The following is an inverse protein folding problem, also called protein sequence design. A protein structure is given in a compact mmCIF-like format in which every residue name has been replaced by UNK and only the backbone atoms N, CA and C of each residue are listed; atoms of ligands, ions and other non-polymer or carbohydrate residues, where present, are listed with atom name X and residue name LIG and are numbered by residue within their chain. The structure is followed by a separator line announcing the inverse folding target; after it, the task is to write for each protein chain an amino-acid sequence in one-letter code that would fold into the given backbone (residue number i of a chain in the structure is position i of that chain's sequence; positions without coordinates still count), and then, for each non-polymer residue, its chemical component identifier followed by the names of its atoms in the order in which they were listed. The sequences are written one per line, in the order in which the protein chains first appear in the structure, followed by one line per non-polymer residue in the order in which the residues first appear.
data_IF_920263335051
#
_entry.id   IF_920263335051
#
_cell.length_a   1.000
_cell.length_b   1.000
_cell.length_c   1.000
_cell.angle_alpha   90.00
_cell.angle_beta   90.00
_cell.angle_gamma   90.00
#
_symmetry.space_group_name_H-M   'P 1'
#
loop_
_entity.id
_entity.type
_entity.pdbx_description
1 polymer ?
#
# COMPACT_ATOMS: atom_id res chain seq x y z
N UNK A 1 1.30 17.49 27.55
CA UNK A 1 2.49 17.47 26.55
C UNK A 1 3.71 18.43 26.38
N UNK A 2 4.93 18.14 26.63
CA UNK A 2 6.11 18.76 26.68
C UNK A 2 5.36 19.52 25.38
N UNK A 3 6.23 21.15 25.78
CA UNK A 3 6.23 22.11 24.43
C UNK A 3 6.61 21.97 23.15
N UNK A 4 7.63 20.80 23.03
CA UNK A 4 8.40 20.59 22.31
C UNK A 4 7.89 19.55 21.16
N UNK A 5 6.57 18.76 21.41
CA UNK A 5 6.22 17.69 20.87
C UNK A 5 5.19 18.04 20.09
N UNK A 6 4.28 19.30 20.64
CA UNK A 6 3.51 19.78 19.44
C UNK A 6 3.67 20.39 17.94
N UNK A 7 4.96 20.80 17.71
CA UNK A 7 5.24 21.27 16.29
C UNK A 7 5.33 19.93 15.39
N UNK A 8 6.17 19.14 16.37
CA UNK A 8 6.63 18.11 15.44
C UNK A 8 5.08 17.29 14.90
N UNK A 9 4.17 17.11 16.15
CA UNK A 9 3.31 16.22 15.35
C UNK A 9 2.25 16.88 15.05
N UNK A 10 2.22 18.32 14.68
CA UNK A 10 1.60 19.34 13.67
C UNK A 10 2.23 18.61 12.18
N UNK A 11 3.25 18.66 12.30
CA UNK A 11 4.06 18.65 11.01
C UNK A 11 4.34 17.05 10.16
N UNK A 12 3.59 16.13 11.36
CA UNK A 12 3.29 14.85 10.92
C UNK A 12 1.81 14.67 10.42
N UNK A 13 1.15 15.98 11.05
CA UNK A 13 -0.42 15.71 10.53
C UNK A 13 -0.56 16.21 9.46
N UNK A 14 0.02 17.73 8.96
CA UNK A 14 -0.03 18.30 7.69
C UNK A 14 0.72 17.50 6.68
N UNK A 15 1.21 16.93 6.38
CA UNK A 15 1.72 15.40 5.89
C UNK A 15 0.63 14.86 5.74
N UNK A 16 0.39 14.00 7.06
CA UNK A 16 -0.73 12.72 6.36
C UNK A 16 -1.93 12.96 5.87
N UNK A 17 -2.60 14.32 6.24
CA UNK A 17 -3.97 15.04 6.13
C UNK A 17 -3.98 14.41 4.27
N UNK A 18 -2.90 14.93 3.95
CA UNK A 18 -3.28 15.43 2.06
C UNK A 18 -2.71 13.55 1.71
N UNK A 19 -1.90 13.14 2.46
CA UNK A 19 -1.37 11.46 2.15
C UNK A 19 -2.78 10.40 2.28
N UNK A 20 -3.74 10.67 3.51
CA UNK A 20 -4.68 9.86 3.61
C UNK A 20 -5.87 9.99 2.53
N UNK A 21 -6.11 11.27 2.12
CA UNK A 21 -7.05 11.88 0.99
C UNK A 21 -6.26 11.08 -0.14
N UNK A 22 -5.02 11.15 -0.26
CA UNK A 22 -4.64 10.39 -1.45
C UNK A 22 -4.48 9.35 -1.99
N UNK A 23 -4.46 8.52 -0.65
CA UNK A 23 -4.99 6.96 -0.24
C UNK A 23 -6.31 6.75 -0.42
N UNK A 24 -7.21 7.61 -0.22
CA UNK A 24 -8.71 6.88 -0.12
C UNK A 24 -9.58 7.40 -1.57
N UNK A 25 -8.64 8.42 -2.08
CA UNK A 25 -9.02 8.64 -2.91
C UNK A 25 -8.91 7.67 -4.69
N UNK A 26 -7.42 7.03 -3.87
CA UNK A 26 -7.22 5.89 -4.80
C UNK A 26 -7.95 4.21 -4.54
N UNK A 27 -8.31 3.98 -3.11
CA UNK A 27 -9.86 3.57 -3.05
C UNK A 27 -10.84 4.16 -3.06
N UNK A 28 -11.29 4.85 -3.74
CA UNK A 28 -12.23 5.38 -4.67
C UNK A 28 -12.39 5.00 -6.00
N UNK A 29 -11.37 5.62 -6.52
CA UNK A 29 -10.84 5.03 -7.71
C UNK A 29 -11.19 3.34 -8.02
N UNK A 30 -10.33 2.41 -7.34
CA UNK A 30 -10.29 0.91 -7.90
C UNK A 30 -11.94 0.42 -7.15
N UNK A 31 -13.07 1.10 -6.17
CA UNK A 31 -14.29 0.54 -5.69
C UNK A 31 -15.14 1.14 -6.96
N UNK A 32 -14.70 2.40 -7.84
CA UNK A 32 -15.77 2.63 -8.52
C UNK A 32 -15.48 1.76 -10.01
N UNK A 33 -14.52 1.55 -10.22
CA UNK A 33 -14.05 0.41 -11.41
C UNK A 33 -14.52 -1.16 -10.90
N UNK A 34 -15.14 -1.04 -9.91
CA UNK A 34 -15.04 -2.45 -9.59
C UNK A 34 -16.83 -2.21 -9.73
N UNK A 35 -17.88 -0.91 -9.23
CA UNK A 35 -18.90 -0.83 -9.56
C UNK A 35 -19.08 -1.49 -10.96
N UNK A 36 -18.03 -0.30 -11.61
CA UNK A 36 -18.47 -0.39 -13.11
C UNK A 36 -18.61 -1.59 -13.74
N UNK A 37 -17.38 -2.32 -13.28
CA UNK A 37 -17.70 -3.98 -13.70
C UNK A 37 -19.10 -4.51 -13.52
N UNK A 38 -19.58 -4.14 -12.31
CA UNK A 38 -20.75 -5.08 -11.79
C UNK A 38 -21.94 -4.58 -12.48
N UNK A 39 -22.18 -3.26 -13.60
CA UNK A 39 -23.30 -3.08 -14.21
C UNK A 39 -22.99 -3.14 -15.18
N UNK A 40 -21.69 -3.68 -16.03
CA UNK A 40 -21.81 -4.38 -17.02
C UNK A 40 -22.58 -5.71 -17.44
N UNK A 41 -22.62 -6.73 -15.87
CA UNK A 41 -22.90 -7.90 -15.58
C UNK A 41 -22.35 -9.16 -14.67
N UNK A 42 -22.67 -10.07 -14.22
CA UNK A 42 -21.60 -10.78 -13.26
C UNK A 42 -21.09 -11.55 -13.60
N UNK A 43 -21.19 -11.83 -15.29
CA UNK A 43 -19.41 -12.50 -16.05
C UNK A 43 -18.66 -11.64 -15.87
N UNK A 44 -18.56 -10.31 -16.57
CA UNK A 44 -17.69 -8.91 -16.59
C UNK A 44 -17.13 -8.88 -15.14
N UNK A 45 -18.26 -8.84 -14.14
CA UNK A 45 -17.69 -8.82 -12.89
C UNK A 45 -16.76 -9.79 -12.27
N UNK A 46 -17.35 -10.64 -12.64
CA UNK A 46 -15.68 -12.19 -11.88
C UNK A 46 -14.32 -12.07 -12.86
N UNK A 47 -14.58 -11.81 -14.51
CA UNK A 47 -13.48 -11.62 -14.87
C UNK A 47 -12.95 -10.58 -14.92
N UNK A 48 -13.12 -9.36 -15.12
CA UNK A 48 -12.61 -8.06 -14.37
C UNK A 48 -12.35 -8.01 -13.28
N UNK A 49 -13.01 -8.62 -12.29
CA UNK A 49 -12.17 -8.96 -10.86
C UNK A 49 -10.72 -9.61 -11.19
N UNK A 50 -10.98 -10.84 -11.95
CA UNK A 50 -9.84 -11.45 -11.81
C UNK A 50 -8.66 -10.90 -12.62
N UNK A 51 -8.83 -9.83 -13.24
CA UNK A 51 -7.53 -8.80 -13.98
C UNK A 51 -7.13 -8.22 -13.11
N UNK A 52 -8.56 -7.21 -12.27
CA UNK A 52 -8.15 -6.33 -11.15
C UNK A 52 -7.03 -6.94 -9.96
N UNK A 53 -7.16 -8.36 -9.43
CA UNK A 53 -6.10 -9.10 -8.21
C UNK A 53 -5.09 -9.07 -8.78
N UNK A 54 -5.37 -9.55 -10.44
CA UNK A 54 -4.17 -9.83 -10.74
C UNK A 54 -2.90 -8.82 -11.08
N UNK A 55 -3.76 -7.41 -11.46
CA UNK A 55 -2.90 -6.43 -11.45
C UNK A 55 -2.24 -6.14 -10.36
N UNK A 56 -3.25 -5.75 -8.78
CA UNK A 56 -3.13 -5.60 -7.68
C UNK A 56 -1.61 -5.86 -7.64
N UNK A 57 -1.61 -7.37 -7.88
CA UNK A 57 -0.86 -8.44 -6.74
C UNK A 57 0.65 -7.85 -7.10
N UNK A 58 0.77 -7.63 -8.74
CA UNK A 58 1.60 -7.32 -9.54
C UNK A 58 2.42 -5.69 -8.99
N UNK A 59 1.23 -4.79 -9.10
CA UNK A 59 1.56 -3.37 -8.56
C UNK A 59 1.59 -3.18 -7.52
N UNK A 60 1.40 -4.05 -6.31
CA UNK A 60 1.85 -3.64 -5.03
C UNK A 60 3.22 -3.82 -4.72
N UNK A 61 3.89 -5.03 -5.50
CA UNK A 61 5.55 -4.70 -4.99
C UNK A 61 6.19 -4.41 -5.89
N UNK A 62 5.53 -3.71 -7.34
CA UNK A 62 6.54 -2.51 -8.12
C UNK A 62 6.23 -0.99 -7.19
N UNK A 63 4.88 -0.59 -6.53
CA UNK A 63 4.77 -0.09 -5.67
C UNK A 63 5.60 0.42 -4.70
N UNK A 64 5.88 -0.65 -3.94
CA UNK A 64 6.46 -1.13 -2.46
C UNK A 64 7.94 -0.62 -3.03
N UNK A 65 8.50 -1.45 -4.33
CA UNK A 65 9.68 -1.30 -4.78
C UNK A 65 10.25 0.68 -4.92
N UNK A 66 9.24 1.38 -5.42
CA UNK A 66 9.26 2.86 -5.49
C UNK A 66 9.10 3.56 -4.50
N UNK A 67 8.71 3.09 -4.04
CA UNK A 67 8.39 3.54 -2.43
C UNK A 67 9.95 4.00 -1.54
N UNK A 68 11.03 3.25 -1.89
CA UNK A 68 11.88 4.23 -2.12
C UNK A 68 12.87 4.78 -2.14
N UNK A 69 12.25 5.45 -3.02
CA UNK A 69 12.25 6.70 -3.79
C UNK A 69 12.05 8.15 -2.90
N UNK A 70 10.73 8.02 -2.34
CA UNK A 70 10.15 8.88 -1.53
C UNK A 70 11.01 8.95 -0.07
N UNK A 71 11.52 7.87 0.47
CA UNK A 71 12.93 7.54 1.35
C UNK A 71 13.77 8.09 1.43
N UNK A 72 14.79 8.03 0.35
CA UNK A 72 15.62 8.67 -0.11
C UNK A 72 16.24 9.99 -0.64
N UNK A 73 14.67 10.37 -0.77
CA UNK A 73 14.88 11.70 -1.04
C UNK A 73 14.29 12.47 0.24
N UNK A 74 13.87 12.02 0.76
CA UNK A 74 13.93 13.03 2.01
C UNK A 74 14.73 12.54 2.90
N UNK A 75 15.48 12.16 3.28
CA UNK A 75 17.16 11.66 3.73
C UNK A 75 18.46 12.70 2.76
N UNK A 76 17.93 12.89 1.75
CA UNK A 76 18.84 13.81 0.70
C UNK A 76 18.76 15.48 0.78
N UNK A 77 16.96 15.19 1.41
CA UNK A 77 16.66 16.93 1.34
C UNK A 77 16.69 16.96 2.85
N UNK A 78 16.52 16.01 3.94
CA UNK A 78 17.50 16.79 5.27
C UNK A 78 18.45 17.18 5.42
N UNK A 79 19.56 16.15 4.76
CA UNK A 79 21.08 16.29 4.61
C UNK A 79 21.31 18.20 3.78
N UNK A 80 20.38 18.61 3.02
CA UNK A 80 20.28 19.67 2.24
C UNK A 80 20.80 19.39 0.85
N UNK A 81 20.88 17.87 -0.11
CA UNK A 81 21.93 17.64 -0.81
C UNK A 81 20.54 17.70 -2.09
N UNK A 82 20.22 18.98 -2.48
CA UNK A 82 19.21 19.40 -3.56
C UNK A 82 19.53 18.11 -4.91
N UNK A 83 20.87 18.63 -5.04
CA UNK A 83 21.08 17.76 -6.01
C UNK A 83 20.71 16.05 -6.25
N UNK A 84 21.61 14.90 -5.16
CA UNK A 84 21.06 14.23 -4.94
C UNK A 84 19.75 13.79 -4.70
N UNK A 85 18.84 14.39 -4.07
CA UNK A 85 17.28 14.46 -4.27
C UNK A 85 16.56 14.27 -5.89
N UNK A 86 17.12 15.46 -6.36
CA UNK A 86 16.81 15.46 -7.69
C UNK A 86 16.74 14.07 -8.77
N UNK A 87 18.72 13.58 -8.81
CA UNK A 87 19.03 12.24 -9.46
C UNK A 87 18.35 10.98 -8.84
N UNK A 88 18.55 10.83 -7.65
CA UNK A 88 17.17 9.74 -6.79
C UNK A 88 15.87 9.33 -7.61
N UNK A 89 15.35 10.78 -7.89
CA UNK A 89 13.91 10.95 -8.50
C UNK A 89 14.01 10.66 -9.72
N UNK A 90 14.66 10.99 -11.01
CA UNK A 90 15.18 11.14 -12.09
C UNK A 90 15.03 9.15 -11.92
N UNK A 91 16.38 8.78 -11.37
CA UNK A 91 16.73 7.22 -11.11
C UNK A 91 15.28 6.40 -10.37
N UNK A 92 14.60 6.76 -10.03
CA UNK A 92 13.40 6.35 -9.56
C UNK A 92 12.23 6.37 -10.59
N UNK A 93 12.32 7.12 -11.82
CA UNK A 93 11.66 7.06 -12.71
C UNK A 93 11.91 5.90 -14.01
N UNK A 94 13.13 5.91 -14.30
CA UNK A 94 14.07 4.57 -14.58
C UNK A 94 13.69 3.94 -14.06
N UNK A 95 13.82 3.39 -12.77
CA UNK A 95 13.49 2.47 -12.17
C UNK A 95 11.80 2.00 -12.53
N UNK A 96 10.87 2.73 -12.21
CA UNK A 96 9.32 2.63 -12.23
C UNK A 96 9.00 2.42 -13.69
N UNK A 97 10.10 3.02 -15.22
CA UNK A 97 9.49 2.32 -16.02
C UNK A 97 10.03 1.36 -16.88
N UNK A 98 11.55 0.30 -16.49
CA UNK A 98 11.50 -0.39 -16.24
C UNK A 98 10.68 -1.88 -15.38
N UNK A 99 10.46 -1.09 -14.10
CA UNK A 99 9.57 -2.26 -13.39
C UNK A 99 8.05 -2.46 -14.55
N UNK A 100 8.16 -1.22 -14.30
CA UNK A 100 6.38 -1.10 -15.69
C UNK A 100 6.52 -2.38 -16.59
N UNK A 101 7.63 -1.97 -17.42
CA UNK A 101 8.16 -2.92 -18.90
C UNK A 101 7.70 -4.69 -18.09
N UNK A 102 8.63 -4.81 -16.47
CA UNK A 102 8.92 -5.96 -16.76
C UNK A 102 7.46 -6.39 -15.89
N UNK A 103 6.81 -6.05 -15.46
CA UNK A 103 5.23 -6.46 -15.28
C UNK A 103 4.46 -6.07 -15.82
N UNK A 104 4.37 -5.27 -17.48
CA UNK A 104 3.57 -5.55 -18.38
C UNK A 104 3.70 -6.75 -19.06
N UNK A 105 4.68 -7.05 -19.60
CA UNK A 105 5.35 -8.65 -19.82
C UNK A 105 4.99 -9.50 -19.49
N UNK A 106 5.04 -9.83 -17.65
CA UNK A 106 4.05 -10.69 -17.39
C UNK A 106 2.62 -10.52 -17.31
N UNK A 107 2.42 -9.59 -17.25
CA UNK A 107 0.86 -9.17 -17.46
C UNK A 107 0.03 -9.73 -18.62
N UNK A 108 0.66 -9.44 -19.26
CA UNK A 108 0.37 -9.83 -21.13
C UNK A 108 0.45 -11.55 -21.38
N UNK A 109 1.69 -12.07 -20.38
CA UNK A 109 1.41 -13.82 -20.51
C UNK A 109 1.04 -14.31 -19.59
N UNK A 110 -0.25 -13.87 -18.48
CA UNK A 110 -0.71 -14.38 -17.10
C UNK A 110 -1.47 -15.01 -18.13
N UNK A 111 -2.32 -15.46 -18.95
CA UNK A 111 -3.07 -15.90 -19.49
C UNK A 111 -2.99 -17.94 -19.44
N UNK A 112 -1.73 -18.12 -19.94
CA UNK A 112 -1.22 -19.75 -19.68
C UNK A 112 -0.96 -19.84 -17.71
N UNK A 113 -0.97 -18.92 -16.93
CA UNK A 113 -0.95 -19.23 -16.01
C UNK A 113 -2.08 -19.57 -15.38
N UNK A 114 -3.06 -18.25 -15.29
CA UNK A 114 -4.69 -18.28 -15.19
C UNK A 114 -4.97 -19.88 -15.50
N UNK A 115 -5.15 -20.17 -16.88
CA UNK A 115 -5.35 -21.77 -17.35
C UNK A 115 -4.46 -22.89 -16.26
N UNK A 116 -3.55 -22.60 -15.68
CA UNK A 116 -2.85 -23.70 -15.17
C UNK A 116 -3.53 -23.71 -13.18
N UNK A 117 -3.83 -22.39 -13.27
CA UNK A 117 -5.02 -22.06 -12.16
C UNK A 117 -6.17 -22.80 -12.07
N UNK A 118 -6.56 -23.58 -13.21
CA UNK A 118 -7.98 -23.96 -13.61
C UNK A 118 -8.87 -22.74 -13.81
N UNK A 119 -8.57 -21.65 -14.08
CA UNK A 119 -9.48 -20.79 -14.55
C UNK A 119 -10.43 -21.03 -15.38
N UNK A 120 -11.86 -20.45 -15.68
CA UNK A 120 -12.68 -20.95 -16.88
C UNK A 120 -12.16 -19.87 -18.19
N UNK A 121 -11.97 -20.66 -19.14
CA UNK A 121 -11.75 -19.90 -20.88
C UNK A 121 -12.68 -18.54 -20.75
N UNK A 122 -13.55 -18.64 -20.49
CA UNK A 122 -14.34 -17.08 -20.21
C UNK A 122 -13.70 -15.75 -19.64
N UNK A 123 -13.40 -16.37 -17.76
CA UNK A 123 -13.11 -15.60 -17.09
C UNK A 123 -12.12 -14.88 -17.54
N UNK A 124 -10.45 -16.04 -18.31
CA UNK A 124 -9.23 -15.80 -18.69
C UNK A 124 -9.09 -14.31 -19.72
N UNK A 125 -10.46 -14.51 -20.93
CA UNK A 125 -10.27 -13.62 -21.89
C UNK A 125 -10.88 -12.29 -21.72
N UNK A 126 -11.92 -11.99 -20.40
CA UNK A 126 -12.32 -10.68 -20.02
C UNK A 126 -11.62 -10.38 -18.86
N UNK A 127 -10.63 -11.13 -18.27
CA UNK A 127 -9.68 -10.56 -17.74
C UNK A 127 -8.50 -10.13 -18.41
N UNK A 128 -7.97 -10.84 -19.60
CA UNK A 128 -7.17 -10.47 -20.38
C UNK A 128 -7.51 -9.09 -21.39
N UNK A 129 -8.26 -8.89 -21.72
CA UNK A 129 -9.25 -8.04 -22.00
C UNK A 129 -8.66 -6.51 -21.25
N UNK A 130 -9.43 -6.83 -19.89
CA UNK A 130 -9.36 -5.42 -18.98
C UNK A 130 -7.52 -5.53 -18.65
N UNK A 131 -6.71 -6.52 -18.95
CA UNK A 131 -5.41 -6.05 -18.33
C UNK A 131 -4.54 -5.87 -19.52
N UNK A 132 -4.56 -6.05 -20.90
CA UNK A 132 -4.23 -5.37 -22.20
C UNK A 132 -4.68 -4.26 -22.31
N UNK A 133 -5.62 -3.64 -21.78
CA UNK A 133 -5.47 -2.19 -21.65
C UNK A 133 -5.23 -1.58 -20.76
N UNK A 134 -5.33 -2.08 -19.36
CA UNK A 134 -4.66 -1.89 -17.88
C UNK A 134 -3.36 -1.48 -18.02
N UNK A 135 -2.22 -2.26 -18.61
CA UNK A 135 -0.98 -2.79 -18.28
C UNK A 135 -0.27 -1.17 -18.99
N UNK A 136 -0.83 -0.22 -19.87
CA UNK A 136 -0.35 0.78 -20.10
C UNK A 136 -0.99 1.57 -18.93
N UNK A 137 -1.33 1.49 -18.28
CA UNK A 137 -1.63 2.67 -16.72
C UNK A 137 -0.01 2.53 -15.89
N UNK A 138 0.45 1.18 -16.15
CA UNK A 138 1.92 0.95 -14.89
C UNK A 138 2.87 1.80 -15.30
N UNK A 139 3.30 2.39 -16.54
CA UNK A 139 4.53 3.56 -16.63
C UNK A 139 3.93 5.01 -15.98
N UNK A 140 2.69 5.02 -16.24
CA UNK A 140 2.35 6.31 -15.71
C UNK A 140 1.84 6.37 -14.31
N UNK A 141 1.37 4.81 -13.60
CA UNK A 141 1.21 4.96 -12.10
C UNK A 141 2.95 4.90 -11.59
N UNK A 142 3.58 4.47 -12.30
CA UNK A 142 4.79 4.81 -11.35
C UNK A 142 5.12 5.36 -11.51
N UNK A 143 5.44 6.17 -12.58
CA UNK A 143 5.73 7.89 -12.94
C UNK A 143 5.21 8.79 -11.65
N UNK A 144 3.79 8.37 -11.74
CA UNK A 144 3.23 9.40 -10.59
C UNK A 144 4.09 9.29 -8.72
N UNK A 145 3.90 7.59 -8.94
CA UNK A 145 4.05 7.49 -7.19
C UNK A 145 5.56 7.55 -7.23
N UNK A 146 6.50 7.77 -7.94
CA UNK A 146 7.68 8.46 -7.96
C UNK A 146 7.87 9.75 -7.72
N UNK A 147 6.95 10.79 -8.44
CA UNK A 147 6.92 12.13 -8.24
C UNK A 147 6.12 12.16 -7.10
N UNK A 148 5.18 11.18 -6.64
CA UNK A 148 4.36 11.90 -5.24
C UNK A 148 5.48 11.53 -4.28
N UNK A 149 6.00 10.61 -3.95
CA UNK A 149 7.24 10.46 -3.19
C UNK A 149 8.51 11.53 -3.28
N UNK A 150 8.77 11.81 -4.34
CA UNK A 150 9.57 12.97 -4.03
C UNK A 150 9.27 14.60 -3.25
N UNK A 151 7.76 15.08 -4.15
CA UNK A 151 6.80 16.02 -3.77
C UNK A 151 6.33 16.02 -2.04
N UNK A 152 6.01 14.44 -1.51
CA UNK A 152 5.90 14.63 -0.09
C UNK A 152 6.89 14.49 0.58
N UNK A 153 8.06 13.96 0.17
CA UNK A 153 9.26 14.00 1.20
C UNK A 153 9.94 15.64 0.94
N UNK A 154 9.50 16.64 0.24
CA UNK A 154 10.33 17.63 -0.20
C UNK A 154 8.87 18.37 1.18
N UNK A 155 7.70 18.18 1.76
CA UNK A 155 7.18 18.72 2.71
C UNK A 155 5.76 19.25 1.95
N UNK A 156 5.39 18.93 0.82
CA UNK A 156 4.46 19.50 0.02
C UNK A 156 3.61 18.40 -0.68
N UNK A 157 2.63 17.58 -0.23
CA UNK A 157 1.65 16.78 -0.22
C UNK A 157 0.65 17.35 -1.02
N UNK A 158 0.32 18.83 -0.84
CA UNK A 158 -0.88 18.88 -1.50
C UNK A 158 -1.20 19.01 -3.05
N UNK A 159 -0.52 19.10 -3.35
CA UNK A 159 -0.33 18.72 -4.99
C UNK A 159 -1.32 17.05 -5.03
N UNK A 160 -0.30 16.70 -4.24
CA UNK A 160 -0.35 14.75 -4.33
C UNK A 160 -2.17 14.71 -4.00
N UNK A 161 -2.46 15.29 -3.30
CA UNK A 161 -3.65 15.52 -2.91
C UNK A 161 -5.07 15.83 -3.25
N UNK A 162 -5.08 16.97 -4.57
CA UNK A 162 -5.91 17.32 -5.48
C UNK A 162 -5.63 16.71 -6.58
N UNK A 163 -4.59 16.92 -7.02
CA UNK A 163 -4.44 15.52 -8.40
C UNK A 163 -5.25 13.87 -8.29
N UNK A 164 -5.01 13.41 -6.89
CA UNK A 164 -5.67 12.12 -6.79
C UNK A 164 -7.08 12.33 -6.93
N UNK A 165 -7.57 13.39 -5.87
CA UNK A 165 -9.45 13.60 -5.94
C UNK A 165 -9.53 13.80 -7.36
N UNK A 166 -8.76 14.61 -7.71
CA UNK A 166 -9.60 15.07 -9.43
C UNK A 166 -9.64 13.64 -10.28
N UNK A 167 -8.47 13.12 -10.23
CA UNK A 167 -8.09 11.90 -11.04
C UNK A 167 -9.34 10.86 -10.19
N UNK A 168 -9.82 10.50 -9.14
CA UNK A 168 -10.66 9.45 -8.59
C UNK A 168 -12.28 10.24 -9.19
N UNK A 169 -12.73 11.53 -9.22
CA UNK A 169 -13.97 12.18 -10.02
C UNK A 169 -13.62 11.92 -11.41
N UNK A 170 -12.38 12.34 -12.46
CA UNK A 170 -12.43 12.07 -13.83
C UNK A 170 -12.87 10.06 -14.06
N UNK A 171 -11.66 9.53 -13.07
CA UNK A 171 -12.22 8.43 -13.24
C UNK A 171 -13.61 7.74 -13.04
N UNK A 172 -14.09 8.26 -12.28
CA UNK A 172 -15.68 8.20 -11.94
C UNK A 172 -16.61 8.88 -13.48
N UNK A 173 -16.44 9.61 -13.48
CA UNK A 173 -17.31 10.52 -15.16
C UNK A 173 -16.68 9.81 -16.21
N UNK A 174 -15.50 9.57 -16.31
CA UNK A 174 -15.04 9.38 -17.26
C UNK A 174 -15.56 7.53 -17.51
N UNK A 175 -15.74 6.99 -16.68
CA UNK A 175 -16.32 5.49 -16.51
C UNK A 175 -17.48 5.19 -16.72
N UNK A 176 -18.19 6.39 -16.01
CA UNK A 176 -20.13 6.41 -16.05
C UNK A 176 -19.89 6.89 -18.02
N UNK A 177 -19.86 7.85 -18.31
CA UNK A 177 -19.75 8.32 -19.76
C UNK A 177 -19.62 6.65 -20.75
N UNK A 178 -18.53 6.26 -20.48
CA UNK A 178 -18.39 4.89 -21.29
C UNK A 178 -19.07 4.06 -21.65
N UNK A 179 -19.94 3.64 -19.88
CA UNK A 179 -20.54 2.41 -19.98
C UNK A 179 -22.47 3.27 -20.69
N UNK A 180 -22.55 3.86 -20.51
CA UNK A 180 -23.70 4.49 -21.08
C UNK A 180 -23.75 4.96 -22.09
N UNK A 181 -22.57 5.15 -22.78
CA UNK A 181 -22.19 5.06 -24.77
C UNK A 181 -22.46 6.95 -24.87
N UNK A 182 -22.37 7.37 -24.05
CA UNK A 182 -22.48 8.99 -24.31
C UNK A 182 -21.88 9.69 -25.21
N UNK A 183 -21.77 10.09 -26.44
CA UNK A 183 -20.68 10.98 -27.87
C UNK A 183 -20.63 9.72 -28.46
N UNK A 184 -21.44 8.58 -28.64
CA UNK A 184 -21.39 7.38 -30.00
C UNK A 184 -20.21 6.64 -30.05
N UNK A 185 -19.30 6.60 -28.17
CA UNK A 185 -18.14 5.62 -28.28
C UNK A 185 -18.50 4.42 -28.20
N UNK A 186 -18.08 3.35 -28.74
CA UNK A 186 -18.46 1.84 -28.81
C UNK A 186 -18.25 1.58 -27.31
N UNK A 187 -18.87 0.42 -26.96
CA UNK A 187 -19.08 0.05 -25.94
C UNK A 187 -18.21 -0.96 -25.60
N UNK A 188 -16.73 -0.54 -25.03
CA UNK A 188 -15.50 -1.46 -24.76
C UNK A 188 -15.82 -2.24 -24.11
N UNK A 189 -16.63 -2.11 -23.04
CA UNK A 189 -16.72 -3.45 -21.98
C UNK A 189 -15.66 -3.08 -21.06
N UNK A 190 -14.95 -4.34 -20.63
CA UNK A 190 -13.90 -4.33 -19.95
C UNK A 190 -12.64 -3.30 -20.26
N UNK A 191 -12.20 -4.31 -20.98
CA UNK A 191 -11.41 -3.11 -22.07
C UNK A 191 -11.59 -1.92 -21.99
N UNK A 192 -12.38 -1.44 -22.05
CA UNK A 192 -12.83 0.10 -21.40
C UNK A 192 -12.20 1.13 -20.58
N UNK A 193 -12.94 0.24 -19.19
CA UNK A 193 -12.58 0.15 -18.10
C UNK A 193 -10.87 1.06 -17.65
N UNK A 194 -10.40 -0.65 -17.95
CA UNK A 194 -8.84 -0.96 -17.97
C UNK A 194 -8.15 0.53 -18.62
N UNK A 195 -8.73 0.87 -20.00
CA UNK A 195 -8.47 2.06 -20.70
C UNK A 195 -8.95 3.82 -19.99
N UNK A 196 -9.58 3.67 -19.27
CA UNK A 196 -9.83 4.64 -18.47
C UNK A 196 -9.17 4.84 -17.20
N UNK A 197 -9.05 4.38 -16.72
CA UNK A 197 -7.76 3.83 -15.73
C UNK A 197 -6.32 4.04 -16.35
N UNK A 198 -6.20 3.00 -17.09
CA UNK A 198 -5.03 4.12 -17.81
C UNK A 198 -4.57 5.77 -18.43
N UNK A 199 -5.83 6.01 -19.05
CA UNK A 199 -5.68 7.49 -19.44
C UNK A 199 -5.65 8.12 -18.00
N UNK A 200 -6.34 7.85 -17.39
CA UNK A 200 -6.42 8.82 -15.55
C UNK A 200 -5.50 8.16 -15.43
N UNK A 201 -4.71 7.20 -14.85
CA UNK A 201 -3.34 7.41 -14.05
C UNK A 201 -2.03 8.01 -14.96
N UNK A 202 -2.01 7.72 -16.04
CA UNK A 202 -1.69 8.67 -17.13
C UNK A 202 -1.26 10.18 -17.18
N UNK A 203 -2.64 10.83 -17.00
CA UNK A 203 -2.56 12.33 -17.12
C UNK A 203 -2.44 12.86 -15.49
N UNK A 204 -2.57 11.91 -14.37
CA UNK A 204 -1.95 12.54 -13.06
C UNK A 204 -0.62 12.19 -13.35
N UNK A 205 -0.07 11.24 -13.63
CA UNK A 205 1.21 11.58 -13.91
C UNK A 205 1.84 12.92 -14.26
N UNK A 206 1.11 13.15 -15.90
CA UNK A 206 2.03 14.37 -16.30
C UNK A 206 1.22 15.47 -15.51
N UNK A 207 0.00 15.57 -15.02
CA UNK A 207 -0.23 16.82 -14.40
C UNK A 207 0.96 16.96 -12.98
N UNK A 208 0.88 16.17 -12.68
CA UNK A 208 2.31 15.73 -11.43
C UNK A 208 3.35 16.75 -11.76
N UNK A 209 3.60 16.03 -13.32
CA UNK A 209 5.24 16.64 -13.80
C UNK A 209 5.40 17.58 -14.16
N UNK A 210 3.96 18.02 -14.67
CA UNK A 210 3.63 19.56 -14.75
C UNK A 210 4.06 20.78 -13.89
N UNK A 211 3.13 20.21 -12.89
CA UNK A 211 3.11 21.37 -11.49
C UNK A 211 4.23 21.09 -10.95
N UNK A 212 5.47 20.10 -11.03
CA UNK A 212 6.50 19.78 -10.63
C UNK A 212 7.71 20.80 -11.22
N UNK A 213 8.03 20.40 -12.74
CA UNK A 213 8.42 21.47 -13.48
C UNK A 213 8.18 22.89 -13.61
N UNK A 214 6.95 23.38 -13.23
CA UNK A 214 6.52 25.25 -13.38
C UNK A 214 6.74 25.64 -11.80
N UNK A 215 6.51 25.02 -10.93
CA UNK A 215 6.33 25.95 -9.82
C UNK A 215 7.58 26.09 -8.68
N UNK A 216 7.53 27.56 -8.45
CA UNK A 216 8.76 28.18 -8.65
C UNK A 216 9.79 27.75 -7.47
N UNK A 217 8.68 26.62 -6.27
CA UNK A 217 9.12 26.08 -5.15
C UNK A 217 9.68 25.13 -5.22
N UNK A 218 10.18 24.36 -6.50
CA UNK A 218 10.57 23.15 -6.95
C UNK A 218 12.03 23.59 -7.94
N UNK A 219 12.15 24.90 -8.44
CA UNK A 219 12.99 25.16 -9.20
C UNK A 219 14.72 24.86 -8.82
N UNK A 220 14.68 25.12 -7.11
CA UNK A 220 16.28 24.34 -6.79
C UNK A 220 16.51 23.29 -7.09
N UNK A 221 15.51 22.54 -7.63
CA UNK A 221 15.77 20.63 -7.89
C UNK A 221 15.44 20.93 -9.15
N UNK A 222 16.93 20.47 -10.33
CA UNK A 222 16.68 20.22 -11.53
C UNK A 222 16.49 19.12 -12.21
N UNK A 223 15.46 18.82 -11.68
CA UNK A 223 14.72 17.51 -12.60
C UNK A 223 15.18 17.45 -14.01
N UNK A 224 15.18 18.48 -14.81
CA UNK A 224 15.32 18.84 -16.29
C UNK A 224 16.45 18.68 -16.63
N UNK A 225 18.03 18.68 -15.61
CA UNK A 225 18.87 18.67 -16.41
C UNK A 225 19.19 17.02 -16.06
N UNK A 226 19.95 16.25 -16.94
CA UNK A 226 20.54 14.94 -16.72
C UNK A 226 19.73 13.89 -16.40
N UNK A 227 18.19 14.24 -17.15
CA UNK A 227 17.09 13.20 -17.10
C UNK A 227 17.86 11.53 -17.91
N UNK A 228 18.66 11.78 -19.03
CA UNK A 228 19.00 10.68 -19.90
C UNK A 228 20.54 10.45 -19.32
N UNK A 229 20.74 10.27 -18.05
CA UNK A 229 21.96 9.92 -17.36
C UNK A 229 22.01 9.26 -16.19
N UNK A 230 20.88 8.19 -15.78
CA UNK A 230 21.00 7.61 -14.23
C UNK A 230 22.03 6.48 -14.34
N UNK A 231 22.52 7.48 -12.71
CA UNK A 231 23.51 6.73 -12.52
C UNK A 231 23.41 5.37 -12.09
N UNK A 232 23.87 4.39 -12.82
CA UNK A 232 24.02 2.61 -11.46
C UNK A 232 23.73 2.74 -10.34
N UNK A 233 25.32 3.63 -9.56
CA UNK A 233 24.98 3.43 -8.54
C UNK A 233 23.40 4.14 -7.69
N UNK A 234 22.65 5.19 -8.00
CA UNK A 234 21.53 5.50 -7.55
C UNK A 234 20.71 4.56 -7.69
N UNK A 235 20.64 3.94 -9.23
CA UNK A 235 19.88 2.84 -8.93
C UNK A 235 19.89 1.59 -7.92
N UNK A 236 21.39 0.95 -7.44
CA UNK A 236 21.66 0.23 -7.21
C UNK A 236 21.14 0.59 -5.58
N UNK A 237 21.07 1.70 -5.27
CA UNK A 237 20.82 2.32 -3.88
C UNK A 237 19.08 2.29 -3.78
N UNK A 238 18.30 2.51 -4.93
CA UNK A 238 16.94 2.64 -5.06
C UNK A 238 16.32 1.01 -4.87
N UNK A 239 17.00 0.14 -5.03
CA UNK A 239 17.08 -1.18 -5.55
C UNK A 239 16.90 -1.73 -4.12
N UNK A 240 18.53 -2.08 -3.60
CA UNK A 240 18.58 -2.45 -2.58
C UNK A 240 17.77 -2.09 -1.27
N UNK A 241 17.23 -0.58 -1.39
CA UNK A 241 16.12 0.06 -0.33
C UNK A 241 14.67 -1.19 -0.86
N UNK A 242 14.60 -0.49 -1.70
CA UNK A 242 12.76 -0.70 -2.40
C UNK A 242 13.22 -2.39 -2.59
N UNK A 243 14.05 -3.15 -3.44
CA UNK A 243 13.57 -4.74 -2.99
C UNK A 243 12.86 -5.64 -1.91
N UNK A 244 13.36 -5.02 -0.68
CA UNK A 244 12.97 -5.43 0.35
C UNK A 244 11.64 -4.96 1.32
N UNK A 245 11.54 -3.31 0.34
CA UNK A 245 9.78 -3.13 0.78
C UNK A 245 8.64 -3.77 -0.21
N UNK A 246 9.10 -4.07 -1.49
CA UNK A 246 8.07 -4.72 -2.19
C UNK A 246 8.32 -6.15 -1.71
N UNK A 247 9.18 -6.62 -1.36
CA UNK A 247 9.19 -7.61 -0.94
C UNK A 247 8.31 -7.60 0.40
N UNK A 248 8.21 -7.25 1.35
CA UNK A 248 7.06 -7.27 2.60
C UNK A 248 6.18 -6.90 1.99
N UNK A 249 5.75 -5.97 1.02
CA UNK A 249 4.41 -6.04 0.51
C UNK A 249 3.76 -7.50 -0.04
N UNK A 250 4.46 -8.09 -0.84
CA UNK A 250 4.24 -9.38 -1.00
C UNK A 250 4.00 -10.48 -0.27
N UNK A 251 5.15 -10.58 1.16
CA UNK A 251 4.95 -11.40 1.69
C UNK A 251 3.31 -10.76 2.63
N UNK A 252 3.45 -9.69 3.17
CA UNK A 252 1.85 -9.40 3.28
C UNK A 252 0.87 -9.98 2.42
N UNK A 253 0.68 -9.40 1.30
CA UNK A 253 -0.61 -9.79 -0.03
C UNK A 253 -0.53 -11.54 0.26
N UNK A 254 0.18 -11.88 0.46
CA UNK A 254 1.05 -13.36 0.22
C UNK A 254 0.38 -13.85 1.64
N UNK A 255 0.03 -13.95 3.20
CA UNK A 255 -0.07 -14.20 4.65
C UNK A 255 -1.90 -13.59 3.93
N UNK A 256 -2.63 -12.86 3.52
CA UNK A 256 -3.56 -12.08 3.14
C UNK A 256 -4.57 -13.27 2.29
N UNK A 257 -3.74 -13.59 1.27
CA UNK A 257 -3.89 -14.86 0.45
C UNK A 257 -4.19 -16.25 1.00
N UNK A 258 -2.86 -16.51 2.03
CA UNK A 258 -2.86 -17.75 2.40
C UNK A 258 -4.58 -17.92 3.79
N UNK A 259 -5.02 -16.64 4.31
CA UNK A 259 -5.73 -16.56 5.18
C UNK A 259 -7.49 -16.95 4.41
N UNK A 260 -7.33 -16.18 3.37
CA UNK A 260 -8.55 -16.73 2.16
C UNK A 260 -8.63 -18.16 1.80
N UNK A 261 -7.54 -18.68 1.55
CA UNK A 261 -7.36 -20.01 1.13
C UNK A 261 -7.71 -20.74 2.68
N UNK A 262 -7.73 -20.77 3.95
CA UNK A 262 -7.82 -21.37 4.80
C UNK A 262 -9.33 -21.12 4.78
N UNK A 263 -10.01 -20.15 4.81
CA UNK A 263 -11.32 -19.30 5.03
C UNK A 263 -12.14 -19.96 4.03
N UNK A 264 -11.85 -20.27 2.61
CA UNK A 264 -11.92 -21.26 1.10
C UNK A 264 -12.62 -22.51 1.91
N UNK A 265 -11.33 -23.25 2.79
CA UNK A 265 -11.16 -24.67 2.87
C UNK A 265 -12.29 -24.82 4.05
N UNK A 266 -12.51 -23.62 4.80
CA UNK A 266 -14.24 -23.92 6.09
C UNK A 266 -15.14 -23.90 5.47
N UNK A 267 -15.23 -23.17 4.51
CA UNK A 267 -16.90 -22.90 3.23
C UNK A 267 -17.29 -21.65 3.07
N UNK A 268 -18.07 -21.88 2.11
CA UNK A 268 -18.25 -20.69 1.05
C UNK A 268 -19.07 -19.23 2.16
N UNK A 269 -19.51 -19.93 3.45
CA UNK A 269 -20.25 -18.89 4.35
C UNK A 269 -18.94 -18.32 4.96
N UNK A 270 -17.69 -19.57 5.58
CA UNK A 270 -16.82 -18.73 5.89
C UNK A 270 -15.88 -17.15 4.96
N UNK A 271 -15.72 -18.16 4.13
CA UNK A 271 -14.89 -17.05 2.86
C UNK A 271 -16.16 -15.66 2.28
N UNK A 272 -17.21 -15.87 2.45
CA UNK A 272 -17.72 -14.60 2.18
C UNK A 272 -18.26 -13.53 3.61
N UNK A 273 -17.81 -14.31 4.96
CA UNK A 273 -17.75 -13.43 5.67
C UNK A 273 -16.32 -12.38 6.35
N UNK A 274 -15.52 -13.33 5.86
CA UNK A 274 -14.41 -13.15 5.15
C UNK A 274 -14.12 -12.12 4.48
N UNK A 275 -14.39 -12.41 3.02
CA UNK A 275 -14.31 -10.80 2.38
C UNK A 275 -14.63 -9.36 3.40
N UNK A 276 -16.30 -9.90 3.53
CA UNK A 276 -17.12 -8.51 4.06
C UNK A 276 -16.28 -7.90 5.13
N UNK A 277 -15.79 -8.78 6.13
CA UNK A 277 -14.56 -8.25 6.89
C UNK A 277 -13.23 -7.57 6.32
N UNK A 278 -12.69 -7.99 5.85
CA UNK A 278 -11.11 -7.76 5.09
C UNK A 278 -11.72 -6.59 4.06
N UNK A 279 -12.52 -6.38 3.60
CA UNK A 279 -13.20 -4.90 2.85
C UNK A 279 -13.12 -3.74 3.89
N UNK A 280 -13.72 -3.92 5.05
CA UNK A 280 -14.37 -2.83 6.12
C UNK A 280 -12.74 -2.60 6.47
N UNK A 281 -11.83 -3.36 7.16
CA UNK A 281 -10.55 -3.37 7.39
C UNK A 281 -9.87 -2.39 6.09
N UNK A 282 -9.87 -2.70 5.13
CA UNK A 282 -9.08 -2.02 3.41
C UNK A 282 -9.28 -0.68 4.03
N UNK A 283 -10.49 -0.40 4.24
CA UNK A 283 -10.75 1.38 3.75
C UNK A 283 -10.57 2.07 5.69
N UNK A 284 -10.08 1.09 6.57
CA UNK A 284 -9.74 1.65 7.67
C UNK A 284 -7.78 1.92 7.67
N UNK A 285 -7.31 1.01 7.03
CA UNK A 285 -5.99 0.99 6.52
C UNK A 285 -5.47 1.55 6.13
N UNK A 286 -6.03 2.40 5.29
CA UNK A 286 -5.44 3.50 3.99
C UNK A 286 -5.13 4.57 5.23
N UNK A 287 -5.74 5.01 6.46
CA UNK A 287 -5.27 5.87 6.96
C UNK A 287 -4.09 5.55 7.63
N UNK A 288 -3.78 4.74 8.35
CA UNK A 288 -2.25 4.57 9.64
C UNK A 288 -1.19 4.23 8.20
N UNK A 289 -1.17 3.51 6.72
CA UNK A 289 -0.41 4.34 5.72
C UNK A 289 -0.03 5.24 5.38
N UNK A 290 -1.33 6.11 5.19
CA UNK A 290 -0.81 7.77 4.77
C UNK A 290 -0.16 8.34 5.78
N UNK A 291 -0.35 8.02 7.46
CA UNK A 291 0.56 8.35 8.55
C UNK A 291 1.67 7.56 8.64
N UNK A 292 2.09 6.52 7.98
CA UNK A 292 3.11 5.66 7.79
C UNK A 292 3.98 6.96 7.18
N UNK A 293 3.78 6.75 5.88
CA UNK A 293 4.60 7.09 4.95
C UNK A 293 4.70 8.80 5.51
N UNK A 294 3.79 10.04 6.00
CA UNK A 294 4.51 11.39 6.97
C UNK A 294 5.08 10.94 7.86
N UNK A 295 5.54 10.06 8.34
CA UNK A 295 6.14 9.67 9.67
C UNK A 295 7.67 9.21 9.18
N UNK A 296 7.43 8.09 8.17
CA UNK A 296 8.71 8.06 7.46
C UNK A 296 9.47 9.00 6.64
N UNK A 297 8.68 10.05 6.00
CA UNK A 297 9.40 11.17 5.41
C UNK A 297 10.20 12.00 6.55
N UNK A 298 9.62 12.65 7.52
CA UNK A 298 9.90 13.21 9.02
C UNK A 298 10.96 12.52 9.56
N UNK A 299 10.84 11.15 9.63
CA UNK A 299 12.30 10.30 10.37
C UNK A 299 13.65 10.72 9.08
N UNK A 300 13.10 10.59 7.99
CA UNK A 300 13.87 10.42 6.64
C UNK A 300 14.95 11.57 6.55
N UNK A 301 14.01 13.10 7.12
CA UNK A 301 14.46 13.97 7.19
C UNK A 301 15.13 14.64 8.33
N UNK A 302 15.02 13.83 9.37
CA UNK A 302 15.84 14.23 10.40
C UNK A 302 16.82 12.94 10.57
N UNK A 303 16.58 12.49 9.88
CA UNK A 303 17.94 11.58 9.67
C UNK A 303 18.91 11.83 9.03
N UNK A 304 18.97 12.20 7.50
CA UNK A 304 19.26 13.15 6.98
C UNK A 304 20.38 14.45 7.22
N UNK A 305 19.28 14.77 8.34
CA UNK A 305 20.20 16.37 9.06
C UNK A 305 21.45 15.64 9.93
N UNK A 306 21.11 14.27 10.22
CA UNK A 306 21.92 14.36 11.63
C UNK A 306 21.28 14.29 12.55
N UNK A 307 20.06 14.74 13.22
CA UNK A 307 19.09 14.69 14.02
C UNK A 307 18.44 13.51 14.63
N UNK A 308 19.49 12.44 15.17
CA UNK A 308 18.68 11.03 15.05
C UNK A 308 18.05 11.47 16.53
N UNK A 309 18.05 12.27 17.23
CA UNK A 309 17.13 12.31 18.45
C UNK A 309 15.93 13.00 18.17
N UNK A 310 15.58 13.85 16.88
CA UNK A 310 14.49 14.06 16.68
C UNK A 310 13.70 12.96 16.46
N UNK A 311 14.46 12.64 15.41
CA UNK A 311 14.06 10.94 14.43
C UNK A 311 13.24 10.31 15.23
N UNK A 312 14.05 9.70 16.13
CA UNK A 312 13.66 8.82 17.14
C UNK A 312 12.21 9.99 17.72
N UNK A 313 12.34 10.74 18.32
CA UNK A 313 10.71 11.26 18.48
C UNK A 313 9.99 11.51 17.95
N UNK A 314 9.96 11.86 16.31
CA UNK A 314 9.27 11.66 15.32
C UNK A 314 8.13 10.55 15.41
N UNK A 315 9.50 9.30 15.00
CA UNK A 315 8.62 7.98 15.34
C UNK A 315 8.28 7.16 16.01
N UNK A 316 8.31 7.65 17.32
CA UNK A 316 7.58 7.65 18.79
C UNK A 316 6.17 8.65 18.40
N UNK A 317 6.24 9.29 18.20
CA UNK A 317 5.09 10.45 17.89
C UNK A 317 4.54 9.94 17.06
N UNK A 318 4.62 9.25 16.00
CA UNK A 318 3.96 8.57 14.90
C UNK A 318 3.58 7.12 15.06
N UNK A 319 4.30 6.38 16.05
CA UNK A 319 3.06 5.21 16.40
C UNK A 319 2.29 5.42 16.95
N UNK A 320 2.38 6.21 18.29
CA UNK A 320 1.51 7.20 19.18
C UNK A 320 0.59 7.72 18.98
N UNK A 321 0.69 8.18 17.67
CA UNK A 321 -0.85 9.18 17.06
C UNK A 321 -1.71 7.74 15.64
N UNK A 322 -0.33 6.84 15.18
CA UNK A 322 -1.37 5.19 14.58
C UNK A 322 -1.88 4.75 15.61
N UNK A 323 -1.16 4.58 16.56
CA UNK A 323 -1.72 3.54 18.13
C UNK A 323 -3.26 4.35 18.27
N UNK A 324 -3.13 5.50 18.65
CA UNK A 324 -4.21 6.13 19.15
C UNK A 324 -5.77 6.51 17.86
N UNK A 325 -5.30 6.47 16.47
CA UNK A 325 -6.33 6.84 15.46
C UNK A 325 -6.47 5.46 14.78
N UNK A 326 -5.64 4.26 15.22
CA UNK A 326 -6.60 2.81 15.38
C UNK A 326 -7.62 2.26 16.49
N UNK A 327 -7.02 2.75 17.75
CA UNK A 327 -7.89 2.59 18.12
C UNK A 327 -9.49 3.02 18.76
N UNK A 328 -9.24 4.25 17.69
CA UNK A 328 -10.72 4.78 17.46
C UNK A 328 -10.92 3.91 16.31
N UNK A 329 -10.29 3.23 15.31
CA UNK A 329 -11.12 2.51 14.35
C UNK A 329 -11.71 1.28 15.14
N UNK A 330 -10.95 0.50 15.99
CA UNK A 330 -10.95 -0.55 16.76
C UNK A 330 -11.87 -0.20 17.90
N UNK A 331 -12.65 0.83 18.42
CA UNK A 331 -13.71 1.42 19.43
C UNK A 331 -14.95 1.21 17.80
N UNK A 332 -15.03 2.01 17.17
CA UNK A 332 -15.73 2.00 16.08
C UNK A 332 -16.41 0.32 15.52
N UNK A 333 -15.51 0.07 15.40
CA UNK A 333 -15.66 -1.67 14.90
C UNK A 333 -16.41 -3.09 15.88
N UNK A 334 -15.66 -2.36 17.44
CA UNK A 334 -16.57 -2.85 18.46
C UNK A 334 -17.78 -2.45 18.97
N UNK A 335 -17.92 -0.94 18.82
CA UNK A 335 -18.90 -0.27 19.20
C UNK A 335 -20.53 0.04 18.62
N UNK A 336 -20.17 -0.43 17.30
CA UNK A 336 -21.04 -0.36 15.88
C UNK A 336 -20.79 -1.42 14.60
N UNK A 337 -20.54 -2.59 15.00
CA UNK A 337 -20.34 -3.38 14.07
C UNK A 337 -21.47 -4.10 13.35
N UNK A 338 -22.64 -3.63 13.64
CA UNK A 338 -23.89 -3.74 12.57
C UNK A 338 -24.11 -2.50 11.79
N UNK A 339 -23.62 -1.74 11.81
CA UNK A 339 -23.48 -0.56 11.49
C UNK A 339 -22.58 -0.34 9.92
N UNK A 340 -21.08 -0.91 10.49
CA UNK A 340 -19.81 -0.62 9.25
C UNK A 340 -20.65 -1.96 8.67
N UNK A 341 -20.83 -3.55 9.33
CA UNK A 341 -21.33 -4.44 7.79
C UNK A 341 -22.30 -4.13 7.23
N UNK A 342 -23.47 -3.14 7.96
CA UNK A 342 -24.76 -2.97 7.05
C UNK A 342 -24.27 -1.67 5.79
N UNK A 343 -23.16 -0.65 5.78
CA UNK A 343 -22.37 -0.39 4.67
C UNK A 343 -22.40 -1.10 3.75
N UNK A 344 -21.66 -2.43 4.05
CA UNK A 344 -21.43 -3.37 2.99
C UNK A 344 -22.79 -4.12 2.41
N UNK A 345 -23.47 -4.87 3.18
CA UNK A 345 -25.03 -5.03 2.59
C UNK A 345 -26.01 -4.92 2.70
N UNK A 346 -26.98 -4.77 2.11
CA UNK A 346 -28.28 -4.32 2.17
C UNK A 346 -29.41 -5.37 3.51
N UNK A 347 -29.76 -4.90 4.25
CA UNK A 347 -30.58 -5.55 5.56
C UNK A 347 -31.71 -6.04 4.82
N UNK A 348 -31.89 -7.20 4.35
CA UNK A 348 -33.35 -7.89 3.89
C UNK A 348 -33.14 -9.33 3.64
N UNK A 349 -31.60 -9.61 3.12
CA UNK A 349 -31.98 -10.93 2.78
C UNK A 349 -32.09 -11.97 3.77
N UNK A 350 -32.94 -13.30 4.25
CA UNK A 350 -32.51 -14.20 4.69
C UNK A 350 -32.04 -15.16 4.56
N UNK A 351 -30.92 -15.33 3.14
CA UNK A 351 -30.16 -16.32 2.61
C UNK A 351 -28.58 -15.10 3.30
N UNK A 352 -28.48 -14.08 3.44
CA UNK A 352 -27.00 -13.23 3.83
C UNK A 352 -27.23 -13.71 5.67
N UNK A 353 -28.12 -13.58 6.64
CA UNK A 353 -28.13 -13.49 7.79
C UNK A 353 -27.26 -13.95 8.66
N UNK A 354 -26.85 -15.30 8.42
CA UNK A 354 -25.92 -16.29 8.74
C UNK A 354 -24.50 -15.50 8.52
N UNK A 355 -24.06 -15.19 7.24
CA UNK A 355 -23.13 -14.16 6.90
C UNK A 355 -22.52 -13.10 7.50
N UNK A 356 -24.18 -12.32 7.73
CA UNK A 356 -23.85 -10.80 8.60
C UNK A 356 -23.64 -11.40 10.28
N UNK A 357 -24.02 -12.32 10.81
CA UNK A 357 -23.56 -13.13 12.12
C UNK A 357 -22.35 -12.89 12.11
N UNK A 358 -21.98 -13.75 11.25
CA UNK A 358 -20.37 -14.42 11.32
C UNK A 358 -19.48 -13.28 11.32
N UNK A 359 -20.00 -12.52 10.26
CA UNK A 359 -19.36 -11.01 9.96
C UNK A 359 -18.96 -10.61 10.63
N UNK A 360 -19.88 -9.90 12.09
CA UNK A 360 -20.39 -9.14 12.83
C UNK A 360 -18.86 -10.13 14.53
N UNK A 361 -19.36 -10.79 14.62
CA UNK A 361 -18.60 -12.02 15.04
C UNK A 361 -16.94 -11.76 14.69
N UNK A 362 -16.74 -11.69 13.35
CA UNK A 362 -15.07 -11.41 13.27
C UNK A 362 -14.67 -9.58 13.41
N UNK A 363 -15.52 -8.92 13.05
CA UNK A 363 -15.37 -7.66 13.28
C UNK A 363 -14.65 -7.56 14.62
N UNK A 364 -14.94 -8.12 15.84
CA UNK A 364 -14.99 -7.63 17.20
C UNK A 364 -13.35 -8.25 17.14
N UNK A 365 -13.08 -9.81 16.50
CA UNK A 365 -11.47 -9.85 16.43
C UNK A 365 -10.80 -9.03 15.48
N UNK A 366 -11.58 -8.32 14.35
CA UNK A 366 -10.62 -7.45 13.75
C UNK A 366 -10.56 -5.86 14.18
N UNK A 367 -11.12 -5.78 15.04
CA UNK A 367 -10.61 -4.45 16.07
C UNK A 367 -9.69 -4.29 16.81
N UNK A 368 -8.90 -5.93 17.00
CA UNK A 368 -7.42 -6.16 17.58
C UNK A 368 -6.60 -6.02 16.42
N UNK A 369 -6.61 -7.19 15.64
CA UNK A 369 -5.97 -7.21 14.56
C UNK A 369 -5.71 -5.87 13.85
N UNK A 370 -6.47 -4.77 13.61
CA UNK A 370 -6.63 -3.73 13.49
C UNK A 370 -5.91 -2.32 14.28
N UNK A 371 -5.60 -2.74 15.38
CA UNK A 371 -4.87 -2.13 16.30
C UNK A 371 -3.56 -2.70 16.15
N UNK A 372 -3.57 -3.89 15.91
CA UNK A 372 -1.31 -4.15 15.78
C UNK A 372 -1.23 -3.86 14.60
N UNK A 373 -2.09 -4.24 13.24
CA UNK A 373 -1.71 -3.64 11.58
C UNK A 373 -0.82 -2.15 11.79
N UNK A 374 -2.61 -1.05 11.84
CA UNK A 374 -1.85 0.16 12.10
C UNK A 374 -0.26 0.35 13.01
N UNK A 375 0.13 -0.17 14.24
CA UNK A 375 0.88 -0.05 14.85
C UNK A 375 2.46 -0.55 14.38
N UNK A 376 2.01 -1.85 13.61
CA UNK A 376 3.26 -2.38 12.59
C UNK A 376 3.46 -1.97 11.51
N UNK A 377 2.30 -1.03 11.18
CA UNK A 377 2.35 -0.37 9.40
C UNK A 377 3.57 0.58 9.81
N UNK A 378 2.65 1.66 10.94
CA UNK A 378 4.10 2.66 11.29
C UNK A 378 5.36 2.53 11.74
N UNK A 379 5.77 1.67 12.13
CA UNK A 379 7.00 0.94 12.81
C UNK A 379 7.31 0.76 11.64
N UNK A 380 6.77 -0.20 10.97
CA UNK A 380 7.73 -0.25 9.57
C UNK A 380 8.22 0.75 8.67
N UNK A 381 7.20 1.67 8.49
CA UNK A 381 7.48 2.95 8.24
C UNK A 381 8.65 3.87 8.89
N UNK A 382 8.50 3.50 10.08
CA UNK A 382 9.50 4.46 11.13
C UNK A 382 11.29 4.04 10.90
N UNK A 383 10.96 2.51 10.39
CA UNK A 383 12.74 2.01 10.10
C UNK A 383 12.72 2.01 8.99
N UNK A 384 11.73 2.24 7.93
CA UNK A 384 12.42 2.51 6.55
C UNK A 384 13.10 3.68 6.35
N UNK A 385 12.33 4.80 7.44
CA UNK A 385 12.70 6.09 7.22
C UNK A 385 14.36 6.37 7.55
N UNK A 386 14.54 5.65 8.86
CA UNK A 386 16.25 5.33 8.76
C UNK A 386 17.05 4.45 8.28
N UNK A 387 16.65 4.22 6.59
CA UNK A 387 17.23 3.86 5.64
C UNK A 387 17.63 2.32 5.80
N UNK A 388 16.49 1.68 6.18
CA UNK A 388 16.43 -0.26 6.30
C UNK A 388 15.57 -0.49 6.39
N UNK A 389 15.21 -0.90 5.39
CA UNK A 389 14.15 -2.07 4.96
C UNK A 389 14.14 -3.34 5.41
N UNK A 390 16.03 -3.59 5.01
CA UNK A 390 15.70 -5.47 5.60
C UNK A 390 15.03 -5.64 6.83
N UNK A 391 15.69 -4.86 7.65
CA UNK A 391 14.67 -5.42 8.87
C UNK A 391 13.59 -5.25 8.82
N UNK A 392 12.47 -4.59 7.80
CA UNK A 392 11.12 -4.61 8.05
C UNK A 392 10.95 -6.35 7.62
N UNK A 393 12.02 -6.34 6.29
CA UNK A 393 11.25 -7.35 5.83
C UNK A 393 11.66 -8.41 6.33
N UNK A 394 12.76 -9.14 6.60
CA UNK A 394 12.82 -9.96 7.95
C UNK A 394 11.93 -10.22 8.60
N UNK A 395 11.58 -8.84 9.96
CA UNK A 395 10.49 -9.02 10.81
C UNK A 395 9.18 -10.02 10.33
N UNK A 396 9.05 -8.92 9.46
CA UNK A 396 7.63 -9.36 8.81
C UNK A 396 7.56 -10.63 7.93
N UNK A 397 8.81 -11.10 7.00
CA UNK A 397 8.41 -12.25 6.86
C UNK A 397 8.50 -13.39 7.77
N UNK A 398 9.07 -13.14 8.93
CA UNK A 398 9.59 -13.42 10.04
C UNK A 398 8.05 -13.99 11.03
N UNK A 399 7.80 -13.28 11.26
CA UNK A 399 6.27 -12.80 11.92
C UNK A 399 5.17 -13.08 11.30
N UNK A 400 4.66 -12.88 9.96
CA UNK A 400 3.57 -13.46 8.98
C UNK A 400 3.91 -14.95 9.19
N UNK A 401 4.93 -15.28 8.37
CA UNK A 401 4.96 -16.85 8.04
C UNK A 401 5.56 -17.99 9.28
N UNK A 402 6.15 -17.00 10.23
CA UNK A 402 6.51 -18.89 10.91
C UNK A 402 5.83 -18.60 12.55
N UNK A 403 5.13 -17.23 12.49
CA UNK A 403 3.98 -17.27 13.36
C UNK A 403 2.23 -16.94 12.88
N UNK A 404 2.14 -15.93 12.50
CA UNK A 404 0.69 -15.62 11.72
C UNK A 404 0.38 -16.88 11.24
N UNK A 405 1.01 -17.60 9.77
CA UNK A 405 0.30 -18.39 9.41
C UNK A 405 0.37 -19.69 9.86
N UNK A 406 1.44 -20.09 10.86
CA UNK A 406 1.26 -21.75 11.83
C UNK A 406 -0.13 -21.47 12.80
N UNK A 407 0.19 -20.44 13.50
CA UNK A 407 -0.85 -20.19 14.38
C UNK A 407 -2.68 -20.09 13.68
N UNK A 408 -2.74 -19.55 12.17
CA UNK A 408 -4.09 -19.54 11.73
C UNK A 408 -4.16 -20.28 11.71
N UNK A 409 -3.53 -21.44 10.95
CA UNK A 409 -3.75 -23.49 10.37
C UNK A 409 -4.02 -24.12 11.74
N UNK A 410 -3.22 -23.92 12.89
CA UNK A 410 -3.43 -24.78 14.07
C UNK A 410 -4.84 -24.23 14.54
N UNK A 411 -4.97 -22.96 15.09
CA UNK A 411 -6.31 -22.31 15.31
C UNK A 411 -7.74 -23.03 14.74
N UNK A 412 -7.60 -22.77 13.49
CA UNK A 412 -8.49 -23.06 12.76
C UNK A 412 -8.87 -24.39 12.58
N UNK A 413 -7.82 -25.04 12.07
CA UNK A 413 -7.72 -26.95 11.92
C UNK A 413 -7.83 -27.35 13.03
N UNK A 414 -6.79 -27.27 13.83
CA UNK A 414 -6.63 -28.25 14.97
C UNK A 414 -7.66 -28.14 16.31
N UNK A 415 -7.36 -26.83 16.69
CA UNK A 415 -8.53 -26.66 17.92
C UNK A 415 -9.89 -26.37 17.37
N UNK A 416 -10.50 -26.46 16.47
CA UNK A 416 -11.54 -26.50 15.59
C UNK A 416 -11.97 -24.88 15.67
N UNK A 417 -11.87 -23.87 16.17
CA UNK A 417 -12.60 -22.64 16.28
C UNK A 417 -12.64 -21.95 15.04
N UNK A 418 -12.70 -22.80 13.67
CA UNK A 418 -12.90 -22.35 12.41
C UNK A 418 -12.45 -20.94 11.83
N UNK A 419 -13.24 -20.18 11.48
CA UNK A 419 -13.17 -18.79 10.87
C UNK A 419 -12.32 -17.49 11.81
N UNK A 420 -12.59 -17.98 13.29
CA UNK A 420 -11.97 -17.09 14.65
C UNK A 420 -10.79 -17.32 14.67
N UNK A 421 -10.30 -18.76 14.77
CA UNK A 421 -9.11 -19.08 14.89
C UNK A 421 -8.37 -18.59 13.38
N UNK A 422 -8.35 -18.49 12.50
CA UNK A 422 -8.24 -17.86 11.11
C UNK A 422 -7.52 -16.05 11.69
N UNK A 423 -8.62 -15.56 12.10
CA UNK A 423 -8.52 -13.90 12.27
C UNK A 423 -7.40 -13.79 13.91
N UNK A 424 -7.50 -14.70 14.76
CA UNK A 424 -6.71 -15.00 16.07
C UNK A 424 -5.40 -14.78 15.50
N UNK A 425 -4.93 -16.21 14.91
CA UNK A 425 -3.64 -16.33 13.93
C UNK A 425 -3.02 -15.19 12.98
N UNK A 426 -4.09 -14.72 12.53
CA UNK A 426 -3.32 -13.47 11.81
C UNK A 426 -2.73 -12.51 12.48
N UNK A 427 -3.72 -12.22 13.68
CA UNK A 427 -3.82 -10.99 14.90
C UNK A 427 -2.45 -11.29 15.61
N UNK A 428 -2.33 -12.39 15.69
CA UNK A 428 -1.02 -12.92 16.60
C UNK A 428 0.27 -12.50 15.86
N UNK A 429 0.38 -13.04 14.56
CA UNK A 429 1.69 -12.71 13.93
C UNK A 429 1.58 -11.00 13.04
N UNK A 430 0.32 -10.16 13.36
CA UNK A 430 0.57 -8.85 13.38
C UNK A 430 0.86 -8.25 14.75
N UNK A 431 0.54 -9.06 15.69
CA UNK A 431 1.17 -8.38 17.28
C UNK A 431 2.70 -8.72 17.29
N UNK A 432 3.19 -10.00 16.81
CA UNK A 432 4.33 -10.05 17.29
C UNK A 432 5.31 -8.63 16.26
N UNK A 433 4.93 -8.72 15.14
CA UNK A 433 5.69 -7.88 13.68
C UNK A 433 5.22 -6.55 14.58
N UNK A 434 4.09 -5.98 15.66
CA UNK A 434 4.35 -4.36 15.77
C UNK A 434 5.36 -4.38 17.13
N UNK A 435 5.37 -5.38 17.97
CA UNK A 435 6.52 -5.80 19.19
C UNK A 435 7.37 -5.27 18.99
N UNK A 436 8.04 -6.70 17.54
CA UNK A 436 9.28 -6.52 16.61
C UNK A 436 9.58 -5.57 16.16
N UNK A 437 8.67 -4.95 15.16
CA UNK A 437 9.05 -3.59 14.43
C UNK A 437 9.54 -2.47 15.72
N UNK A 438 8.95 -2.65 16.22
CA UNK A 438 8.41 -1.26 17.82
C UNK A 438 9.80 -1.10 18.51
N UNK A 439 10.00 -2.56 18.71
CA UNK A 439 11.73 -2.79 19.68
C UNK A 439 12.46 -2.47 18.89
N UNK A 440 12.79 -3.13 17.45
CA UNK A 440 13.51 -3.21 16.82
C UNK A 440 14.11 -1.13 16.16
N UNK A 441 12.97 -0.06 16.37
CA UNK A 441 12.98 0.56 16.04
C UNK A 441 13.77 1.33 17.08
N UNK A 442 12.65 0.99 18.19
CA UNK A 442 14.23 1.61 19.62
C UNK A 442 15.33 1.36 19.62
N UNK A 443 15.79 -0.11 19.47
CA UNK A 443 17.21 -0.92 19.85
C UNK A 443 18.11 0.13 18.96
N UNK A 444 17.26 0.01 17.32
CA UNK A 444 18.34 0.82 16.13
C UNK A 444 18.40 2.11 16.45
N UNK A 445 17.30 3.10 16.81
CA UNK A 445 17.42 4.56 17.38
C UNK A 445 18.63 4.52 18.18
N UNK A 446 18.78 3.49 19.78
CA UNK A 446 19.65 3.85 20.61
C UNK A 446 21.10 3.31 20.39
N UNK A 447 21.00 2.73 19.31
CA UNK A 447 22.12 1.97 19.26
C UNK A 447 23.28 2.99 18.02
N UNK A 448 22.21 3.77 16.88
CA UNK A 448 22.50 5.14 16.35
C UNK A 448 23.22 6.16 17.07
N UNK A 449 22.61 6.95 18.22
CA UNK A 449 22.78 7.55 19.20
C UNK A 449 23.67 7.11 20.15
N UNK A 450 24.43 6.12 20.00
CA UNK A 450 25.76 5.57 20.85
C UNK A 450 26.50 5.56 20.14
N UNK A 451 26.66 5.93 18.55
CA UNK A 451 27.50 5.93 17.74
C UNK A 451 28.41 4.31 17.68
N UNK A 452 27.67 3.37 18.50
CA UNK A 452 28.82 2.33 17.61
C UNK A 452 27.85 1.74 15.82
N UNK A 453 29.31 1.47 15.37
CA UNK A 453 29.11 1.29 14.12
C UNK A 453 28.11 0.53 13.81
N UNK A 454 27.39 0.13 12.82
CA UNK A 454 26.53 -1.19 12.14
C UNK A 454 27.23 -2.24 12.06
N UNK A 455 27.76 -3.45 13.37
CA UNK A 455 27.96 -4.54 12.92
C UNK A 455 27.61 -5.26 11.32
N UNK A 456 28.75 -5.10 10.58
CA UNK A 456 28.78 -5.92 9.90
C UNK A 456 28.94 -7.21 10.18
N UNK A 457 27.12 -8.02 9.91
CA UNK A 457 27.58 -9.88 9.89
C UNK A 457 28.30 -9.92 8.82
N UNK A 458 29.62 -9.98 9.64
CA UNK A 458 30.63 -11.18 8.86
C UNK A 458 30.95 -12.09 9.80
N UNK A 459 30.00 -12.99 9.99
CA UNK A 459 30.34 -14.18 10.59
C UNK A 459 30.33 -15.15 9.98
N UNK A 460 31.82 -16.45 9.97
CA UNK A 460 31.61 -17.34 9.74
C UNK A 460 31.18 -17.97 8.08
N UNK A 461 32.53 -18.05 7.04
CA UNK A 461 32.76 -18.86 6.40
C UNK A 461 34.25 -18.77 6.55
N UNK A 462 35.28 -19.40 6.90
CA UNK A 462 36.76 -19.31 6.95
C UNK A 462 37.12 -20.62 8.06
N UNK A 463 36.58 -21.65 7.93
CA UNK A 463 38.04 -23.01 8.26
C UNK A 463 36.83 -24.45 7.22
#
# INVERSE_FOLDING_TARGET
MPASLRPELLAILRLAGPLIAAQLANVLMVFTDTVMMGLLGPAELAAGGLGAASYSFVSIFCVGVIAAVGNLVAIRHGAGDVAGAARLTQAGMWLGWGLALAAGLLLWNLAPLLRVFGQEAHNIEGAMQFLSTLVFALPGYMTFMALRGFTSAIGRPGPVMAISIGGALANFALNYVLIHGWFGLPRLGLAGIGLITALVMTAMALLLAWHVTRHPAYAAYSLRHGLLQPRLDDLRELLRLGLPIGGTYAVESGLFAFAALCMGALGSQALAAHQVAIMSVYVAFMVPVGISYAVTFRIGQHFGAGRLEDARRAGRLGIGLGAGCMLSFAALFWLAPEWVVGLFLERGNAEFEAVVQMAVGLLAIAAWFELFDGIQTIAMGAIRGLKDAKTTFLVGLGCYWLVGAPAAWLLAFHFGWGPQGVWWGLASGLACAALGLTLGFEFKTRRLLRGEPAVAVRASVAT
#
